data_IF_108073424023
#
_entry.id   IF_108073424023
#
_cell.length_a   1.000
_cell.length_b   1.000
_cell.length_c   1.000
_cell.angle_alpha   90.00
_cell.angle_beta   90.00
_cell.angle_gamma   90.00
#
_symmetry.space_group_name_H-M   'P 1'
#
loop_
_entity.id
_entity.type
_entity.pdbx_description
1 polymer ?
#
# COMPACT_ATOMS: atom_id res chain seq x y z
N UNK A 1 -6.52 13.55 14.37
CA UNK A 1 -6.17 12.22 13.43
C UNK A 1 -5.28 12.06 12.09
N UNK A 2 -5.92 13.48 11.31
CA UNK A 2 -5.00 13.58 10.30
C UNK A 2 -3.70 13.54 10.30
N UNK A 3 -3.18 14.03 11.34
CA UNK A 3 -1.72 13.82 11.59
C UNK A 3 -0.90 12.27 11.49
N UNK A 4 -1.75 11.23 11.64
CA UNK A 4 -1.23 9.91 11.45
C UNK A 4 -1.06 9.40 10.29
N UNK A 5 -2.10 10.52 9.30
CA UNK A 5 -2.12 10.10 7.52
C UNK A 5 -0.64 10.79 7.06
N UNK A 6 0.54 9.96 6.76
CA UNK A 6 1.86 10.85 6.35
C UNK A 6 2.03 10.20 5.30
N UNK A 7 2.96 11.31 4.42
CA UNK A 7 2.93 11.11 2.72
C UNK A 7 4.91 10.98 2.84
N UNK A 8 5.52 10.33 2.28
CA UNK A 8 7.14 10.48 1.83
C UNK A 8 7.13 10.32 1.02
N UNK A 9 7.98 11.53 -0.11
CA UNK A 9 8.39 10.94 -1.14
C UNK A 9 9.90 10.29 -1.75
N UNK A 10 10.29 9.79 -2.64
CA UNK A 10 11.57 9.37 -3.11
C UNK A 10 11.37 8.31 -2.45
N UNK A 11 11.13 7.65 -1.64
CA UNK A 11 11.29 5.99 -0.73
C UNK A 11 12.14 5.40 -1.66
N UNK A 12 11.77 5.34 -3.26
CA UNK A 12 12.50 4.15 -3.94
C UNK A 12 12.70 4.90 -4.80
N UNK A 13 13.79 4.70 -5.88
CA UNK A 13 13.98 5.79 -7.22
C UNK A 13 12.95 5.30 -8.10
N UNK A 14 12.60 6.35 -9.12
CA UNK A 14 11.97 5.92 -10.41
C UNK A 14 12.30 4.49 -10.89
N UNK A 15 14.03 4.49 -10.89
CA UNK A 15 14.62 3.02 -11.86
C UNK A 15 13.85 2.03 -11.16
N UNK A 16 13.88 1.95 -9.72
CA UNK A 16 13.69 0.75 -9.05
C UNK A 16 12.71 0.26 -8.68
N UNK A 17 11.59 1.65 -9.34
CA UNK A 17 9.62 1.41 -9.45
C UNK A 17 9.66 0.87 -10.90
N UNK A 18 10.22 1.11 -11.70
CA UNK A 18 10.01 0.82 -13.38
C UNK A 18 10.45 -0.64 -13.66
N UNK A 19 11.41 -1.28 -12.68
CA UNK A 19 12.10 -2.93 -12.52
C UNK A 19 11.11 -3.66 -12.04
N UNK A 20 10.31 -2.94 -10.84
CA UNK A 20 9.09 -4.12 -10.77
C UNK A 20 8.11 -3.75 -11.00
N UNK A 21 7.51 -2.48 -12.01
CA UNK A 21 6.83 -3.00 -12.96
C UNK A 21 6.31 -3.91 -13.73
N UNK A 22 7.60 -3.65 -14.47
CA UNK A 22 7.93 -4.58 -15.41
C UNK A 22 8.31 -6.22 -14.93
N UNK A 23 8.74 -6.27 -13.97
CA UNK A 23 9.45 -7.70 -13.69
C UNK A 23 7.57 -8.61 -13.23
N UNK A 24 6.58 -7.08 -13.18
CA UNK A 24 5.46 -7.58 -12.72
C UNK A 24 4.34 -7.81 -14.03
N UNK A 25 4.89 -7.19 -15.15
CA UNK A 25 3.91 -7.00 -16.40
C UNK A 25 4.47 -8.75 -16.96
N UNK A 26 5.51 -9.08 -16.57
CA UNK A 26 6.24 -10.04 -17.31
C UNK A 26 5.73 -11.52 -16.45
N UNK A 27 5.26 -11.35 -15.05
CA UNK A 27 5.09 -12.94 -14.60
C UNK A 27 3.56 -12.96 -14.46
N UNK A 28 2.99 -12.74 -15.70
CA UNK A 28 1.64 -13.15 -16.11
C UNK A 28 1.07 -14.71 -15.51
N UNK A 29 1.46 -15.45 -15.41
CA UNK A 29 1.28 -16.74 -14.92
C UNK A 29 0.88 -16.69 -13.28
N UNK A 30 1.71 -15.60 -12.43
CA UNK A 30 1.29 -15.76 -11.34
C UNK A 30 0.71 -14.26 -10.77
N UNK A 31 -0.47 -13.81 -12.22
CA UNK A 31 -1.57 -12.55 -11.84
C UNK A 31 -2.51 -13.69 -11.02
N UNK A 32 -2.98 -12.91 -10.15
CA UNK A 32 -4.66 -13.34 -9.05
C UNK A 32 -5.66 -11.96 -9.53
N UNK A 33 -6.45 -12.46 -10.27
CA UNK A 33 -7.23 -11.22 -10.50
C UNK A 33 -8.27 -11.49 -9.04
N UNK A 34 -8.53 -10.41 -8.54
CA UNK A 34 -9.17 -9.55 -7.10
C UNK A 34 -10.64 -8.85 -7.74
N UNK A 35 -11.84 -9.62 -7.27
CA UNK A 35 -13.30 -9.40 -7.72
C UNK A 35 -14.14 -9.75 -7.01
N UNK A 36 -14.48 -8.65 -6.07
CA UNK A 36 -15.32 -9.08 -5.06
C UNK A 36 -16.39 -7.69 -5.20
N UNK A 37 -17.69 -8.18 -5.39
CA UNK A 37 -19.05 -7.90 -5.56
C UNK A 37 -19.08 -6.32 -5.83
N UNK A 38 -18.25 -5.92 -7.00
CA UNK A 38 -18.39 -4.26 -7.53
C UNK A 38 -17.63 -3.72 -6.32
N UNK A 39 -17.15 -4.51 -4.92
CA UNK A 39 -16.37 -3.35 -4.03
C UNK A 39 -14.75 -3.18 -4.41
N UNK A 40 -14.20 -4.21 -4.73
CA UNK A 40 -12.81 -3.91 -5.25
C UNK A 40 -12.71 -4.81 -6.14
N UNK A 41 -12.08 -4.31 -7.55
CA UNK A 41 -11.36 -4.65 -8.40
C UNK A 41 -10.05 -4.58 -9.37
N UNK A 42 -8.98 -5.37 -9.03
CA UNK A 42 -7.88 -5.07 -9.32
C UNK A 42 -7.15 -6.72 -9.54
N UNK A 43 -5.28 -6.66 -10.31
CA UNK A 43 -4.98 -7.63 -10.73
C UNK A 43 -4.20 -7.68 -9.17
N UNK A 44 -3.25 -8.64 -8.81
CA UNK A 44 -2.46 -8.68 -7.95
C UNK A 44 -1.40 -9.87 -7.91
N UNK A 45 -0.34 -9.39 -7.43
CA UNK A 45 0.96 -10.52 -6.98
C UNK A 45 0.75 -10.96 -5.51
N UNK A 46 0.86 -12.03 -5.10
CA UNK A 46 1.69 -11.82 -3.27
C UNK A 46 2.64 -12.37 -3.52
N UNK A 47 3.97 -11.13 -3.61
CA UNK A 47 5.20 -11.77 -4.07
C UNK A 47 6.08 -12.14 -2.80
N UNK A 48 5.80 -12.39 -1.48
CA UNK A 48 6.51 -13.11 -0.91
C UNK A 48 6.19 -15.11 -0.93
N UNK A 49 4.93 -14.97 -2.06
CA UNK A 49 4.86 -16.60 -2.54
C UNK A 49 5.67 -17.19 -3.52
N UNK A 50 6.54 -16.78 -3.94
CA UNK A 50 7.30 -16.61 -5.47
C UNK A 50 8.78 -16.53 -5.10
N UNK A 51 8.93 -17.43 -5.05
CA UNK A 51 10.99 -17.51 -4.86
C UNK A 51 11.28 -16.65 -5.55
N UNK A 52 11.26 -16.64 -7.24
CA UNK A 52 12.04 -15.29 -8.28
C UNK A 52 11.69 -14.07 -8.08
N UNK A 53 10.82 -13.35 -6.80
CA UNK A 53 10.38 -12.21 -6.13
C UNK A 53 10.84 -12.19 -4.87
N UNK A 54 12.16 -13.10 -3.99
CA UNK A 54 13.21 -12.88 -2.72
C UNK A 54 13.58 -11.21 -2.94
N UNK A 55 14.54 -11.08 -4.07
CA UNK A 55 15.17 -10.22 -3.87
C UNK A 55 14.61 -8.62 -3.86
N UNK A 56 13.23 -8.78 -4.64
CA UNK A 56 12.05 -7.29 -4.16
C UNK A 56 11.80 -7.96 -3.23
N UNK A 57 11.10 -8.43 -2.65
CA UNK A 57 10.68 -8.93 -0.77
C UNK A 57 11.76 -7.87 0.02
N UNK A 58 12.72 -8.61 0.00
CA UNK A 58 14.20 -7.68 0.95
C UNK A 58 14.29 -6.53 0.39
N UNK A 59 14.33 -6.02 -0.30
CA UNK A 59 14.65 -4.70 -1.16
C UNK A 59 13.44 -3.86 -0.74
N UNK A 60 12.11 -3.96 -1.02
CA UNK A 60 11.13 -3.25 -0.30
C UNK A 60 11.03 -3.19 1.05
N UNK A 61 11.57 -4.46 2.08
CA UNK A 61 11.33 -4.32 3.13
C UNK A 61 12.46 -3.03 4.12
N UNK A 62 13.72 -3.06 3.16
CA UNK A 62 14.41 -2.79 3.76
C UNK A 62 14.15 -0.98 3.16
N UNK A 63 13.63 -0.51 2.43
CA UNK A 63 13.27 0.93 1.67
C UNK A 63 12.49 0.96 3.04
N UNK A 64 11.21 0.48 3.61
CA UNK A 64 10.21 0.55 4.42
C UNK A 64 10.43 0.79 5.82
N UNK A 65 11.53 0.13 6.13
CA UNK A 65 12.17 0.19 7.66
C UNK A 65 12.18 1.45 8.24
N UNK A 66 13.28 2.24 7.37
CA UNK A 66 13.55 4.08 7.98
C UNK A 66 12.56 4.67 8.27
N UNK A 67 11.10 4.03 7.58
CA UNK A 67 10.07 5.19 7.80
C UNK A 67 8.95 4.71 8.79
N UNK A 68 9.33 3.04 9.49
CA UNK A 68 8.55 3.43 10.80
C UNK A 68 9.19 3.93 12.02
N UNK A 69 10.32 4.05 11.92
CA UNK A 69 10.93 5.47 12.96
C UNK A 69 10.56 6.76 12.72
N UNK A 70 10.87 7.04 11.33
CA UNK A 70 10.52 8.24 10.86
C UNK A 70 9.14 8.56 11.44
N UNK A 71 8.48 7.50 11.12
CA UNK A 71 6.46 7.91 11.60
C UNK A 71 6.39 7.57 12.85
N UNK A 72 6.93 6.83 13.98
CA UNK A 72 7.14 7.06 15.23
C UNK A 72 7.49 8.76 15.52
N UNK A 73 8.30 9.15 15.20
CA UNK A 73 9.16 10.32 15.89
C UNK A 73 8.06 11.64 15.50
N UNK A 74 7.57 11.89 14.12
CA UNK A 74 6.45 12.62 13.68
C UNK A 74 5.20 12.63 13.89
N UNK A 75 4.87 11.19 14.01
CA UNK A 75 3.46 11.43 14.88
C UNK A 75 3.82 11.41 16.43
N UNK A 76 4.91 11.57 17.27
CA UNK A 76 4.97 11.71 18.57
C UNK A 76 4.81 10.60 19.34
N UNK A 77 4.97 9.29 18.40
CA UNK A 77 4.06 8.02 19.06
C UNK A 77 5.54 7.71 20.22
N UNK A 78 5.02 7.59 21.55
CA UNK A 78 6.09 6.88 22.68
C UNK A 78 5.63 5.57 22.48
N UNK A 79 6.93 4.71 23.45
CA UNK A 79 7.46 3.46 23.13
C UNK A 79 5.95 2.34 24.05
N UNK A 80 5.53 3.47 25.09
CA UNK A 80 4.44 2.76 26.04
C UNK A 80 2.95 2.61 25.14
N UNK A 81 2.92 3.46 23.65
CA UNK A 81 1.99 3.58 22.68
C UNK A 81 2.38 2.54 21.50
N UNK A 82 3.56 1.99 21.28
CA UNK A 82 4.03 1.13 20.35
C UNK A 82 4.30 -0.36 20.89
N UNK A 83 3.94 -1.36 19.97
CA UNK A 83 3.89 -3.17 20.45
C UNK A 83 5.82 -2.87 20.37
N UNK A 84 5.48 -3.96 21.72
CA UNK A 84 6.92 -4.54 21.31
C UNK A 84 7.51 -5.70 20.54
N UNK A 85 6.71 -6.28 20.53
CA UNK A 85 6.76 -7.48 19.22
C UNK A 85 6.22 -7.16 17.98
N UNK A 86 6.55 -6.78 16.70
CA UNK A 86 5.72 -6.73 15.32
C UNK A 86 6.65 -6.61 14.51
N UNK A 87 5.79 -7.39 13.07
CA UNK A 87 6.21 -7.94 11.87
C UNK A 87 5.77 -7.24 11.06
N UNK A 88 6.53 -7.43 9.15
CA UNK A 88 5.63 -7.13 8.46
C UNK A 88 4.78 -8.23 8.21
N UNK A 89 3.57 -8.08 7.23
CA UNK A 89 3.05 -8.82 6.69
C UNK A 89 3.87 -8.74 4.71
N UNK A 90 2.65 -9.99 4.29
CA UNK A 90 3.42 -10.62 3.24
C UNK A 90 2.77 -9.63 2.37
N UNK A 91 4.10 -8.74 1.30
CA UNK A 91 3.66 -7.99 0.09
C UNK A 91 2.90 -8.43 -0.86
N UNK A 92 2.05 -7.35 -1.19
CA UNK A 92 0.95 -7.60 -2.37
C UNK A 92 1.17 -6.58 -3.21
N UNK A 93 1.40 -6.85 -4.51
CA UNK A 93 1.57 -6.10 -5.51
C UNK A 93 0.83 -6.01 -6.18
N UNK A 94 -0.25 -4.72 -6.38
CA UNK A 94 -1.41 -4.22 -7.05
C UNK A 94 -1.30 -3.66 -8.46
N UNK A 95 -2.46 -4.13 -9.39
CA UNK A 95 -2.27 -3.38 -11.12
C UNK A 95 -3.58 -3.06 -10.45
N UNK A 96 -4.07 -1.71 -11.25
CA UNK A 96 -5.72 -1.03 -11.21
C UNK A 96 -5.32 -0.65 -12.76
N UNK A 97 -6.52 -1.10 -13.88
CA UNK A 97 -6.25 -0.54 -15.29
C UNK A 97 -7.18 0.41 -15.48
N UNK A 98 -7.37 1.62 -16.26
CA UNK A 98 -8.14 2.82 -16.43
C UNK A 98 -9.12 2.22 -17.30
N UNK A 99 -9.88 1.62 -16.65
CA UNK A 99 -11.06 0.91 -17.04
C UNK A 99 -12.47 1.44 -15.79
N UNK A 100 -13.47 0.82 -16.58
CA UNK A 100 -14.42 1.16 -15.26
C UNK A 100 -15.23 0.54 -14.11
N UNK A 101 -13.94 -0.32 -13.90
CA UNK A 101 -14.27 -1.77 -12.84
C UNK A 101 -12.92 -1.32 -11.61
N UNK A 102 -11.63 -1.09 -11.96
CA UNK A 102 -10.41 -1.09 -11.07
C UNK A 102 -10.63 -0.23 -10.29
N UNK A 103 -11.06 -0.77 -9.19
CA UNK A 103 -11.14 0.06 -7.94
C UNK A 103 -10.95 -0.35 -6.52
N UNK A 104 -10.85 0.31 -5.34
CA UNK A 104 -11.21 0.01 -4.23
C UNK A 104 -12.15 0.82 -3.46
N UNK A 105 -13.54 0.42 -3.49
CA UNK A 105 -14.30 1.31 -2.83
C UNK A 105 -14.10 1.95 -1.38
N UNK A 106 -14.78 2.63 -1.37
CA UNK A 106 -14.48 3.28 0.78
C UNK A 106 -14.46 1.87 1.06
N UNK A 107 -13.75 1.71 2.30
CA UNK A 107 -13.34 0.75 3.39
C UNK A 107 -12.63 1.07 4.80
N UNK A 108 -12.28 0.50 5.18
CA UNK A 108 -10.95 -0.30 6.28
C UNK A 108 -10.49 -1.03 6.45
N UNK A 109 -9.29 -1.06 6.64
CA UNK A 109 -8.26 -2.74 6.22
C UNK A 109 -8.33 -3.71 7.64
N UNK A 110 -8.94 -2.96 8.36
CA UNK A 110 -9.21 -3.75 9.75
C UNK A 110 -10.74 -4.26 9.66
N UNK A 111 -11.32 -5.56 8.99
CA UNK A 111 -12.83 -4.96 8.84
C UNK A 111 -13.20 -6.89 9.94
N UNK A 112 -12.13 -7.28 10.50
CA UNK A 112 -12.65 -8.96 10.80
C UNK A 112 -11.61 -8.96 11.98
N UNK A 113 -12.02 -10.33 12.66
CA UNK A 113 -10.46 -10.97 13.74
C UNK A 113 -9.54 -11.51 12.73
N UNK A 114 -9.22 -11.69 11.79
CA UNK A 114 -7.60 -11.93 11.44
C UNK A 114 -7.05 -10.75 10.85
N UNK A 115 -7.38 -9.71 10.49
CA UNK A 115 -6.98 -8.31 10.09
C UNK A 115 -6.52 -7.50 11.36
N UNK A 116 -7.63 -7.82 12.58
CA UNK A 116 -7.79 -7.13 13.47
C UNK A 116 -6.24 -6.71 14.38
N UNK A 117 -5.43 -7.69 14.20
CA UNK A 117 -4.10 -7.71 14.60
C UNK A 117 -2.52 -6.67 13.18
N UNK A 118 -3.48 -5.79 12.36
CA UNK A 118 -3.14 -4.90 11.81
C UNK A 118 -2.89 -3.34 13.06
N UNK A 119 -1.98 -2.95 12.53
CA UNK A 119 -1.97 -1.27 13.50
C UNK A 119 -1.39 0.28 12.01
N UNK A 120 -0.55 -0.68 11.30
CA UNK A 120 -0.02 0.68 10.18
C UNK A 120 -0.20 -0.09 9.03
N UNK A 121 -0.61 0.75 8.23
CA UNK A 121 -0.71 0.50 6.52
C UNK A 121 0.54 1.00 5.82
N UNK A 122 1.05 0.84 4.71
CA UNK A 122 2.21 1.06 3.60
C UNK A 122 1.35 0.84 2.73
N UNK A 123 1.55 1.96 1.53
CA UNK A 123 1.04 2.17 0.30
C UNK A 123 2.14 2.78 -0.48
N UNK A 124 2.80 1.81 -1.18
CA UNK A 124 4.24 2.32 -2.04
C UNK A 124 3.83 2.50 -3.45
N UNK A 125 3.35 3.78 -3.60
CA UNK A 125 3.14 3.89 -4.93
C UNK A 125 4.15 3.75 -6.22
N UNK A 126 4.43 3.02 -7.11
CA UNK A 126 5.25 2.79 -8.26
C UNK A 126 4.93 3.62 -9.67
N UNK A 127 4.00 4.28 -9.50
CA UNK A 127 3.98 5.08 -10.82
C UNK A 127 3.21 6.78 -10.39
N UNK A 128 3.02 7.50 -11.37
CA UNK A 128 2.86 8.80 -11.23
C UNK A 128 1.50 8.13 -12.31
N UNK A 129 -0.02 9.09 -11.81
CA UNK A 129 -0.96 8.69 -12.06
C UNK A 129 -2.27 9.65 -11.99
N UNK A 130 -2.86 9.88 -12.57
CA UNK A 130 -4.26 10.70 -12.94
C UNK A 130 -5.20 10.02 -12.21
N UNK A 131 -6.63 10.16 -11.12
CA UNK A 131 -7.51 9.35 -11.09
C UNK A 131 -7.14 8.78 -10.01
N UNK A 132 -6.40 8.00 -10.44
CA UNK A 132 -5.78 6.71 -8.75
C UNK A 132 -5.55 7.01 -7.51
N UNK A 133 -6.12 8.70 -6.99
CA UNK A 133 -5.54 8.71 -5.53
C UNK A 133 -5.67 7.61 -4.72
N UNK A 134 -5.42 7.65 -3.21
CA UNK A 134 -5.84 7.25 -2.25
C UNK A 134 -6.86 8.79 -1.21
N UNK A 135 -8.04 8.60 -1.16
CA UNK A 135 -8.73 9.44 -0.32
C UNK A 135 -9.60 9.05 1.00
N UNK A 136 -9.12 10.16 1.81
CA UNK A 136 -9.37 10.02 3.17
C UNK A 136 -10.87 11.37 3.26
N UNK A 137 -12.25 10.92 3.49
CA UNK A 137 -13.19 11.67 2.78
C UNK A 137 -13.57 12.54 4.29
N UNK A 138 -13.07 12.07 5.33
CA UNK A 138 -13.52 12.25 6.91
C UNK A 138 -12.46 13.52 7.31
N UNK A 139 -11.09 12.95 6.28
CA UNK A 139 -10.04 13.83 6.46
C UNK A 139 -10.22 14.95 5.74
N UNK A 140 -10.53 15.42 4.49
CA UNK A 140 -10.25 16.01 3.63
C UNK A 140 -9.01 16.13 2.38
N UNK A 141 -8.72 14.52 2.71
CA UNK A 141 -6.84 14.35 2.02
C UNK A 141 -6.77 13.11 1.08
N UNK A 142 -6.32 13.53 -0.36
CA UNK A 142 -6.03 13.28 -1.03
C UNK A 142 -4.86 13.01 -1.12
N UNK A 143 -4.01 11.73 -1.34
CA UNK A 143 -3.36 11.18 -1.57
C UNK A 143 -2.74 10.87 -3.14
N UNK A 144 -2.35 11.31 -4.13
CA UNK A 144 -2.25 11.37 -5.53
C UNK A 144 -0.82 10.68 -5.83
N UNK A 145 -1.05 9.47 -6.07
CA UNK A 145 0.21 8.24 -6.75
C UNK A 145 1.03 9.18 -7.74
N UNK A 146 2.49 8.82 -7.19
CA UNK A 146 3.71 8.94 -7.83
C UNK A 146 4.84 8.00 -7.55
N UNK A 147 5.66 8.25 -8.31
CA UNK A 147 7.17 7.24 -8.76
C UNK A 147 7.09 7.42 -7.37
N UNK A 148 7.64 6.21 -6.45
CA UNK A 148 8.33 6.54 -5.22
C UNK A 148 7.48 6.36 -3.81
N UNK A 149 6.74 7.38 -4.29
CA UNK A 149 5.96 7.76 -2.95
C UNK A 149 5.41 6.88 -2.27
N UNK A 150 5.41 7.13 -0.72
CA UNK A 150 5.11 6.24 0.42
C UNK A 150 3.79 6.90 1.09
N UNK A 151 2.58 6.56 1.26
CA UNK A 151 1.45 6.87 2.10
C UNK A 151 1.40 5.37 3.23
N UNK A 152 1.34 6.19 4.51
CA UNK A 152 1.13 5.22 5.85
C UNK A 152 0.11 5.77 6.69
N UNK A 153 -0.67 5.65 7.51
CA UNK A 153 -2.11 5.67 8.33
C UNK A 153 -2.12 3.96 9.13
N UNK A 154 -2.97 4.57 9.95
CA UNK A 154 -3.24 3.09 10.69
C UNK A 154 -4.92 2.60 10.09
N UNK A 155 -4.99 1.51 10.14
CA UNK A 155 -5.65 0.58 9.27
C UNK A 155 -7.24 0.47 10.15
N UNK A 156 -7.34 1.16 10.53
CA UNK A 156 -8.49 0.72 12.14
C UNK A 156 -9.90 1.86 11.36
N UNK A 157 -11.15 1.75 11.88
CA UNK A 157 -12.21 2.10 11.48
C UNK A 157 -12.24 3.75 11.30
N UNK A 158 -11.00 4.16 12.36
CA UNK A 158 -11.15 6.03 12.07
C UNK A 158 -10.57 6.48 10.83
N UNK A 159 -10.01 5.85 9.94
CA UNK A 159 -9.41 5.63 8.74
C UNK A 159 -9.56 5.09 7.43
N UNK A 160 -11.18 5.50 7.52
CA UNK A 160 -12.03 5.57 6.61
C UNK A 160 -11.34 5.67 4.93
N UNK A 161 -11.48 4.78 3.92
CA UNK A 161 -10.59 5.39 2.60
C UNK A 161 -10.93 4.62 1.31
N UNK A 162 -10.59 5.25 0.10
CA UNK A 162 -11.05 5.26 -0.69
C UNK A 162 -9.67 4.60 -1.96
N UNK A 163 -9.40 4.02 -2.69
CA UNK A 163 -8.48 3.58 -3.68
C UNK A 163 -8.91 3.92 -4.75
N UNK A 164 -9.11 5.12 -5.68
CA UNK A 164 -9.90 5.54 -6.51
C UNK A 164 -9.43 4.68 -7.78
N UNK A 165 -10.00 4.52 -8.92
CA UNK A 165 -9.92 4.27 -10.41
C UNK A 165 -8.94 5.26 -10.96
N UNK A 166 -7.52 4.73 -11.75
CA UNK A 166 -6.46 5.65 -12.84
C UNK A 166 -7.83 5.59 -13.90
N UNK A 167 -7.27 6.96 -14.42
CA UNK A 167 -8.05 7.12 -15.68
C UNK A 167 -7.04 7.26 -17.28
N UNK A 168 -5.94 7.30 -16.90
CA UNK A 168 -5.48 7.59 -18.22
C UNK A 168 -4.15 5.94 -18.38
N UNK A 169 -3.25 5.58 -17.33
CA UNK A 169 -2.32 4.68 -17.17
C UNK A 169 -2.89 3.46 -16.54
N UNK A 170 -2.25 2.35 -16.46
CA UNK A 170 -2.87 1.62 -14.87
C UNK A 170 -1.44 2.27 -13.82
N UNK A 171 -2.49 1.92 -12.82
CA UNK A 171 -2.04 2.68 -11.40
C UNK A 171 -1.15 1.59 -10.61
N UNK A 172 0.22 1.22 -9.98
CA UNK A 172 0.72 0.33 -9.48
C UNK A 172 1.00 0.55 -7.94
N UNK A 173 1.13 -0.15 -7.21
CA UNK A 173 0.63 -0.27 -5.92
C UNK A 173 1.58 -1.09 -5.41
N UNK A 174 2.51 -1.41 -4.11
CA UNK A 174 3.00 -2.52 -3.09
C UNK A 174 2.23 -2.06 -2.07
N UNK A 175 1.72 -3.32 -1.51
CA UNK A 175 0.99 -2.51 -0.37
C UNK A 175 1.16 -3.49 0.55
N UNK A 176 1.49 -3.67 1.87
CA UNK A 176 1.86 -4.59 3.13
C UNK A 176 1.57 -3.73 4.62
N UNK A 177 1.11 -4.41 5.81
CA UNK A 177 0.90 -3.86 7.17
C UNK A 177 2.32 -4.28 7.90
N UNK A 178 2.25 -3.45 9.26
CA UNK A 178 2.91 -3.97 10.35
C UNK A 178 1.94 -4.41 11.32
N UNK A 179 1.71 -5.49 11.64
CA UNK A 179 1.13 -6.37 12.75
C UNK A 179 1.59 -6.67 13.95
N UNK A 180 1.06 -7.15 15.01
CA UNK A 180 1.60 -7.92 16.33
C UNK A 180 1.79 -8.94 16.14
N UNK A 181 2.94 -9.34 16.87
CA UNK A 181 3.23 -11.13 16.83
C UNK A 181 2.99 -11.72 18.21
#
# INVERSE_FOLDING_TARGET
MKKYIKVYEDVITKEVCDNLIQKFEVSKDQHVATDLDNHRHFTEININQHKDWSNQVQGVYSSLRPYVDRYKEECKITDKQWPEKYGFEQIRFKRYLPNDKDEFKEHVDVGDYNSARRFLVFFLYLNDNFGGQTSFSEYNKHVIPRAGRLLMFPPTWTYLHTGHKPIKLPKYIIGSYLHYL
#
